data_IF_974319686437
#
_entry.id   IF_974319686437
#
_cell.length_a   1.000
_cell.length_b   1.000
_cell.length_c   1.000
_cell.angle_alpha   90.00
_cell.angle_beta   90.00
_cell.angle_gamma   90.00
#
_symmetry.space_group_name_H-M   'P 1'
#
loop_
_entity.id
_entity.type
_entity.pdbx_description
1 polymer ?
#
# COMPACT_ATOMS: atom_id res chain seq x y z
N UNK A 1 -8.33 -73.32 -9.58
CA UNK A 1 -7.56 -72.13 -10.80
C UNK A 1 -7.78 -71.10 -10.22
N UNK A 2 -6.49 -70.31 -9.82
CA UNK A 2 -5.83 -68.81 -8.89
C UNK A 2 -6.61 -67.65 -9.89
N UNK A 3 -7.31 -66.67 -9.09
CA UNK A 3 -7.05 -65.52 -9.29
C UNK A 3 -7.79 -64.76 -8.19
N UNK A 4 -6.68 -63.89 -7.20
CA UNK A 4 -6.69 -62.78 -6.66
C UNK A 4 -7.36 -61.86 -7.43
N UNK A 5 -7.49 -60.65 -6.94
CA UNK A 5 -7.65 -59.12 -7.40
C UNK A 5 -8.10 -58.32 -6.17
N UNK A 6 -6.79 -58.06 -5.24
CA UNK A 6 -6.86 -56.68 -4.55
C UNK A 6 -6.82 -55.33 -4.89
N UNK A 7 -8.07 -54.29 -4.79
CA UNK A 7 -7.41 -53.12 -5.14
C UNK A 7 -7.01 -52.63 -3.93
N UNK A 8 -6.05 -52.12 -3.53
CA UNK A 8 -5.73 -50.94 -2.99
C UNK A 8 -5.19 -50.12 -3.64
N UNK A 9 -5.73 -48.41 -3.03
CA UNK A 9 -5.28 -46.95 -3.84
C UNK A 9 -3.85 -46.60 -3.31
N UNK A 10 -3.73 -45.49 -4.04
CA UNK A 10 -2.26 -44.56 -3.90
C UNK A 10 -3.21 -43.39 -3.95
N UNK A 11 -2.75 -42.40 -2.76
CA UNK A 11 -2.63 -40.99 -2.74
C UNK A 11 -1.01 -41.01 -2.77
N UNK A 12 -0.33 -40.33 -3.36
CA UNK A 12 0.42 -39.94 -3.53
C UNK A 12 0.87 -38.65 -2.20
N UNK A 13 1.26 -38.28 -1.17
CA UNK A 13 1.51 -37.52 -0.13
C UNK A 13 2.83 -37.26 -0.34
N UNK A 14 3.56 -35.71 -0.73
CA UNK A 14 4.91 -35.07 -0.82
C UNK A 14 5.19 -35.31 1.08
N UNK A 15 5.90 -35.60 1.32
CA UNK A 15 6.37 -35.68 2.92
C UNK A 15 6.68 -33.85 3.39
N UNK A 16 5.47 -33.19 4.42
CA UNK A 16 6.15 -31.99 5.37
C UNK A 16 7.72 -31.85 5.85
N UNK A 17 8.11 -33.14 5.58
CA UNK A 17 9.92 -32.19 6.13
C UNK A 17 10.55 -31.66 5.12
N UNK A 18 10.60 -31.65 3.45
CA UNK A 18 11.48 -31.46 2.46
C UNK A 18 10.90 -29.73 2.43
N UNK A 19 9.72 -29.39 3.09
CA UNK A 19 9.37 -27.71 2.69
C UNK A 19 9.87 -27.29 3.91
N UNK A 20 9.78 -27.40 5.07
CA UNK A 20 10.64 -26.99 6.58
C UNK A 20 12.06 -26.71 5.92
N UNK A 21 12.90 -27.44 5.59
CA UNK A 21 14.09 -27.68 5.22
C UNK A 21 14.77 -26.69 4.52
N UNK A 22 13.51 -26.57 2.91
CA UNK A 22 13.96 -25.45 2.36
C UNK A 22 13.71 -23.70 2.84
N UNK A 23 12.55 -23.54 3.71
CA UNK A 23 12.47 -22.38 4.63
C UNK A 23 13.76 -22.36 5.16
N UNK A 24 14.18 -23.19 6.01
CA UNK A 24 15.02 -22.95 6.82
C UNK A 24 16.57 -22.50 6.22
N UNK A 25 16.55 -22.81 4.82
CA UNK A 25 17.77 -22.89 4.13
C UNK A 25 17.76 -21.16 3.66
N UNK A 26 16.38 -21.07 3.05
CA UNK A 26 16.17 -19.46 2.81
C UNK A 26 16.11 -18.47 3.51
N UNK A 27 15.83 -18.75 4.60
CA UNK A 27 16.37 -17.82 6.01
C UNK A 27 17.55 -17.80 6.31
N UNK A 28 18.59 -18.61 6.18
CA UNK A 28 19.61 -18.69 6.70
C UNK A 28 20.65 -18.03 5.68
N UNK A 29 19.92 -17.81 4.38
CA UNK A 29 20.93 -17.19 3.22
C UNK A 29 20.76 -15.65 3.18
N UNK A 30 18.93 -14.98 3.77
CA UNK A 30 18.63 -14.05 3.90
C UNK A 30 19.70 -13.31 5.14
N UNK A 31 19.62 -14.04 6.45
CA UNK A 31 20.31 -13.90 7.69
C UNK A 31 21.79 -13.06 7.05
N UNK A 32 22.43 -14.20 6.09
CA UNK A 32 24.16 -13.68 6.22
C UNK A 32 24.36 -12.59 5.36
N UNK A 33 23.10 -12.26 4.44
CA UNK A 33 23.28 -11.50 3.22
C UNK A 33 23.18 -10.03 4.25
N UNK A 34 22.29 -10.65 5.09
CA UNK A 34 21.87 -8.95 6.40
C UNK A 34 23.25 -8.91 7.12
N UNK A 35 23.67 -9.70 7.37
CA UNK A 35 24.62 -9.37 8.81
C UNK A 35 26.23 -8.94 7.41
N UNK A 36 26.36 -9.33 6.40
CA UNK A 36 27.17 -8.79 5.51
C UNK A 36 26.79 -7.76 5.29
N UNK A 37 25.99 -7.31 5.43
CA UNK A 37 25.58 -5.57 5.11
C UNK A 37 25.44 -4.76 5.93
N UNK A 38 25.32 -5.25 7.48
CA UNK A 38 25.26 -4.64 8.76
C UNK A 38 27.26 -4.16 8.88
N UNK A 39 28.35 -5.45 8.73
CA UNK A 39 29.36 -5.36 8.42
C UNK A 39 29.76 -4.29 7.68
N UNK A 40 29.44 -4.10 6.45
CA UNK A 40 30.19 -3.34 5.53
C UNK A 40 29.46 -1.90 6.31
N UNK A 41 28.46 -1.54 6.81
CA UNK A 41 28.05 -0.06 7.41
C UNK A 41 28.84 0.13 9.32
N UNK A 42 28.95 -0.59 9.48
CA UNK A 42 30.27 -0.59 11.05
C UNK A 42 31.50 -0.43 10.46
N UNK A 43 31.74 -0.83 9.43
CA UNK A 43 33.43 -0.61 8.92
C UNK A 43 33.52 0.55 8.60
N UNK A 44 32.44 1.58 8.21
CA UNK A 44 32.84 3.06 7.74
C UNK A 44 32.41 3.97 8.75
N UNK A 45 32.12 3.90 10.30
CA UNK A 45 32.01 4.74 10.96
C UNK A 45 33.54 4.57 11.93
N UNK A 46 34.56 5.18 11.82
CA UNK A 46 35.38 5.83 12.10
C UNK A 46 35.41 6.90 13.57
N UNK A 47 34.99 6.22 14.54
CA UNK A 47 35.10 6.57 15.99
C UNK A 47 36.06 6.31 16.73
N UNK A 48 37.15 6.77 16.88
CA UNK A 48 38.05 6.27 18.36
C UNK A 48 39.66 5.24 17.65
N UNK A 49 40.38 5.84 17.61
CA UNK A 49 41.70 5.54 18.06
C UNK A 49 41.93 6.66 19.35
N UNK A 50 42.09 5.67 20.63
CA UNK A 50 42.70 5.45 21.58
C UNK A 50 43.78 6.60 22.24
N UNK A 51 43.78 7.93 22.88
CA UNK A 51 44.87 8.42 24.11
C UNK A 51 46.23 7.32 24.70
N UNK A 52 47.20 7.34 24.42
CA UNK A 52 48.10 8.01 25.48
C UNK A 52 49.15 8.95 25.04
N UNK A 53 49.81 9.48 25.91
CA UNK A 53 50.82 9.91 26.47
C UNK A 53 51.43 11.35 27.27
N UNK A 54 51.49 11.19 28.22
CA UNK A 54 51.84 11.95 29.69
C UNK A 54 52.30 13.51 29.25
N UNK A 55 51.70 13.48 30.54
CA UNK A 55 52.48 15.72 30.63
C UNK A 55 54.14 15.86 31.32
N UNK A 56 54.91 16.49 30.91
CA UNK A 56 54.84 17.84 31.69
C UNK A 56 56.38 18.78 31.49
N UNK A 57 56.84 19.87 31.54
CA UNK A 57 57.20 21.27 31.19
C UNK A 57 57.77 21.74 30.32
N UNK A 58 57.79 22.79 29.70
CA UNK A 58 58.67 24.01 29.56
C UNK A 58 60.30 24.26 30.17
N UNK A 59 61.04 25.00 29.66
CA UNK A 59 60.90 25.92 28.60
C UNK A 59 62.34 26.12 27.73
N UNK A 60 62.12 26.90 26.61
CA UNK A 60 63.02 27.92 26.01
C UNK A 60 62.39 28.25 24.62
N UNK A 61 62.13 29.58 24.05
CA UNK A 61 61.53 30.41 23.15
C UNK A 61 63.15 30.39 22.78
N UNK A 62 63.42 31.30 21.73
CA UNK A 62 61.87 31.46 20.22
C UNK A 62 62.55 31.39 18.84
N UNK A 63 61.77 31.51 17.86
CA UNK A 63 61.80 32.09 16.89
C UNK A 63 60.30 32.08 16.33
N UNK A 64 59.63 33.49 15.70
CA UNK A 64 58.40 33.85 15.41
C UNK A 64 58.39 33.49 13.93
N UNK A 65 57.54 33.36 13.39
CA UNK A 65 57.23 33.01 11.64
C UNK A 65 55.71 33.53 11.68
N UNK A 66 54.69 34.12 12.41
CA UNK A 66 53.10 34.18 11.38
C UNK A 66 53.02 33.64 10.21
N UNK A 67 52.62 32.36 10.75
CA UNK A 67 51.75 31.75 9.25
C UNK A 67 49.55 32.06 9.66
N UNK A 68 49.01 33.09 8.40
CA UNK A 68 47.97 33.57 8.31
C UNK A 68 47.45 32.22 8.29
N UNK A 69 46.47 31.98 9.28
CA UNK A 69 45.33 30.86 9.37
C UNK A 69 44.78 31.03 8.58
N UNK A 70 44.81 29.89 7.59
CA UNK A 70 43.86 29.91 6.55
C UNK A 70 43.63 28.42 6.76
N UNK A 71 42.54 28.22 7.41
CA UNK A 71 41.80 26.71 7.82
C UNK A 71 41.27 26.65 6.39
N UNK A 72 41.49 26.26 5.55
CA UNK A 72 40.42 25.37 4.09
C UNK A 72 40.10 24.54 5.19
N UNK A 73 38.88 24.62 5.50
CA UNK A 73 37.81 23.53 5.93
C UNK A 73 37.21 23.36 4.56
N UNK A 74 37.78 22.10 4.11
CA UNK A 74 37.02 21.37 3.17
C UNK A 74 35.63 21.37 2.97
N UNK A 75 35.03 21.85 2.32
CA UNK A 75 32.97 21.47 2.42
C UNK A 75 32.63 20.18 1.98
N UNK A 76 32.53 19.72 3.20
CA UNK A 76 31.95 18.28 2.87
C UNK A 76 31.07 18.59 1.29
N UNK A 77 31.07 17.48 0.80
CA UNK A 77 30.10 17.42 -0.40
C UNK A 77 28.54 18.01 -0.10
N UNK A 78 28.10 17.50 0.90
CA UNK A 78 26.92 17.72 1.16
C UNK A 78 26.85 19.46 1.39
N UNK A 79 27.76 19.67 1.90
CA UNK A 79 27.43 21.55 1.93
C UNK A 79 27.74 22.40 0.79
N UNK A 80 28.44 21.76 -0.33
CA UNK A 80 28.48 21.86 -1.24
C UNK A 80 27.15 21.92 -2.15
N UNK A 81 26.26 20.66 -2.38
CA UNK A 81 24.98 20.63 -2.50
C UNK A 81 24.18 21.36 -1.62
N UNK A 82 24.38 21.59 -0.90
CA UNK A 82 23.07 22.16 0.11
C UNK A 82 23.34 23.67 -0.53
N UNK A 83 24.72 24.55 -0.64
CA UNK A 83 25.06 25.56 -1.43
C UNK A 83 24.48 26.03 -2.60
N UNK A 84 24.86 25.00 -3.65
CA UNK A 84 23.84 24.62 -4.80
C UNK A 84 22.71 24.78 -4.97
N UNK A 85 21.80 23.99 -3.85
CA UNK A 85 20.64 24.17 -4.30
C UNK A 85 19.95 25.19 -3.07
N UNK A 86 20.52 26.18 -2.59
CA UNK A 86 19.80 26.91 -1.72
C UNK A 86 19.80 27.98 -2.93
N UNK A 87 20.82 27.91 -3.72
CA UNK A 87 20.80 29.12 -5.32
C UNK A 87 19.78 29.02 -5.85
N UNK A 88 19.55 27.61 -6.27
CA UNK A 88 18.21 27.36 -6.96
C UNK A 88 17.21 27.79 -6.36
N UNK A 89 16.95 27.53 -5.19
CA UNK A 89 15.39 27.52 -4.69
C UNK A 89 14.82 28.39 -5.04
N UNK A 90 15.12 30.10 -4.92
CA UNK A 90 14.16 30.88 -5.73
C UNK A 90 13.64 30.55 -6.83
N UNK A 91 14.53 30.22 -7.46
CA UNK A 91 13.98 29.48 -9.32
C UNK A 91 12.83 28.72 -9.14
N UNK A 92 13.18 27.27 -8.12
CA UNK A 92 12.35 26.72 -8.26
C UNK A 92 11.04 26.96 -7.31
N UNK A 93 11.01 28.24 -6.53
CA UNK A 93 9.83 29.23 -6.26
C UNK A 93 8.93 29.41 -7.42
N UNK A 94 9.99 30.43 -8.20
CA UNK A 94 9.11 31.37 -9.49
C UNK A 94 8.88 29.74 -10.23
N UNK A 95 9.42 29.15 -10.57
CA UNK A 95 8.88 27.67 -11.48
C UNK A 95 7.43 27.68 -10.77
N UNK A 96 7.33 26.66 -9.38
CA UNK A 96 6.19 26.58 -8.72
C UNK A 96 5.34 27.26 -8.44
N UNK A 97 5.60 28.94 -8.39
CA UNK A 97 3.67 29.67 -8.62
C UNK A 97 3.67 29.78 -9.76
N UNK A 98 4.88 29.81 -10.45
CA UNK A 98 4.06 29.53 -12.54
C UNK A 98 3.30 28.45 -12.61
N UNK A 99 3.53 27.55 -12.19
CA UNK A 99 2.70 26.15 -12.47
C UNK A 99 1.43 26.18 -11.78
N UNK A 100 1.12 26.96 -10.30
CA UNK A 100 0.39 26.93 -9.60
C UNK A 100 -0.40 28.15 -9.89
N UNK A 101 -0.37 28.89 -10.17
CA UNK A 101 -0.76 29.87 -11.52
C UNK A 101 -1.83 29.40 -12.43
N UNK A 102 -0.81 28.60 -13.43
CA UNK A 102 -1.19 28.13 -14.55
C UNK A 102 -2.30 27.04 -14.68
N UNK A 103 -2.21 26.55 -13.67
CA UNK A 103 -2.56 25.37 -13.13
C UNK A 103 -3.55 25.52 -12.43
N UNK A 104 -4.02 26.67 -11.51
CA UNK A 104 -4.85 26.65 -9.92
C UNK A 104 -6.17 25.99 -10.49
N UNK A 105 -7.05 26.01 -11.16
CA UNK A 105 -8.18 24.89 -11.26
C UNK A 105 -7.76 23.91 -11.24
N UNK A 106 -6.80 23.22 -11.74
CA UNK A 106 -6.77 21.73 -11.79
C UNK A 106 -6.57 21.26 -10.61
N UNK A 107 -4.95 22.26 -9.66
CA UNK A 107 -5.00 21.73 -7.97
C UNK A 107 -6.29 22.18 -7.03
N UNK A 108 -7.36 22.58 -7.33
CA UNK A 108 -8.61 22.80 -6.38
C UNK A 108 -9.26 21.54 -6.70
N UNK A 109 -9.57 21.36 -8.03
CA UNK A 109 -10.23 20.00 -8.05
C UNK A 109 -9.68 18.81 -7.53
N UNK A 110 -8.03 18.29 -7.47
CA UNK A 110 -7.73 17.55 -7.05
C UNK A 110 -7.56 17.38 -5.54
N UNK A 111 -7.62 18.88 -4.75
CA UNK A 111 -7.93 18.98 -3.21
C UNK A 111 -9.33 18.37 -2.98
N UNK A 112 -10.16 19.19 -3.99
CA UNK A 112 -11.77 18.21 -3.55
C UNK A 112 -11.67 17.27 -3.77
N UNK A 113 -11.45 16.71 -4.36
CA UNK A 113 -11.12 15.30 -4.70
C UNK A 113 -10.61 14.01 -3.54
N UNK A 114 -9.27 14.39 -3.11
CA UNK A 114 -9.11 13.97 -2.03
C UNK A 114 -9.65 14.38 -0.48
N UNK A 115 -10.38 15.54 -0.31
CA UNK A 115 -11.06 15.76 0.63
C UNK A 115 -12.62 14.97 0.39
N UNK A 116 -13.17 14.84 -0.46
CA UNK A 116 -14.18 13.71 -1.02
C UNK A 116 -13.63 12.47 -0.62
N UNK A 117 -12.59 11.92 -0.93
CA UNK A 117 -12.25 10.63 -0.59
C UNK A 117 -11.60 10.36 0.73
N UNK A 118 -11.33 11.18 1.71
CA UNK A 118 -11.22 11.43 2.49
C UNK A 118 -12.85 11.29 3.42
N UNK A 119 -13.93 12.21 3.15
CA UNK A 119 -14.57 12.07 3.78
C UNK A 119 -15.76 11.09 3.57
N UNK A 120 -15.81 10.41 1.66
CA UNK A 120 -16.15 9.21 1.76
C UNK A 120 -15.71 7.84 2.84
N UNK A 121 -14.71 7.37 2.72
CA UNK A 121 -13.69 6.54 3.53
C UNK A 121 -14.28 6.74 5.08
N UNK A 122 -14.16 7.95 5.50
CA UNK A 122 -14.32 8.08 6.72
C UNK A 122 -16.30 7.79 7.25
N UNK A 123 -16.56 8.34 6.59
CA UNK A 123 -17.73 7.73 6.78
C UNK A 123 -18.17 6.29 6.36
N UNK A 124 -17.53 5.71 5.36
CA UNK A 124 -17.74 4.08 5.00
C UNK A 124 -17.78 3.17 6.56
N UNK A 125 -16.65 3.76 6.41
CA UNK A 125 -15.39 3.23 7.81
C UNK A 125 -16.25 2.81 9.05
N UNK A 126 -17.29 3.96 9.89
CA UNK A 126 -17.97 4.40 11.01
C UNK A 126 -19.04 3.99 10.63
N UNK A 127 -19.92 3.69 9.55
CA UNK A 127 -20.64 2.95 9.07
C UNK A 127 -20.84 1.38 9.42
N UNK A 128 -19.49 0.80 8.81
CA UNK A 128 -19.26 -0.42 9.07
C UNK A 128 -19.15 -1.16 10.55
N UNK A 129 -18.31 0.03 11.43
CA UNK A 129 -18.45 -0.17 12.86
C UNK A 129 -19.54 -0.41 13.42
N UNK A 130 -20.49 0.63 13.39
CA UNK A 130 -22.00 0.68 14.16
C UNK A 130 -23.03 -0.47 13.58
N UNK A 131 -22.36 -1.42 12.39
CA UNK A 131 -23.27 -2.68 12.44
C UNK A 131 -24.62 -2.58 12.69
N UNK A 132 -25.96 -3.37 13.63
CA UNK A 132 -27.09 -2.98 13.26
C UNK A 132 -27.29 -1.75 13.51
N UNK A 133 -26.33 -1.14 14.29
CA UNK A 133 -27.15 0.35 14.64
C UNK A 133 -26.44 1.33 13.04
N UNK A 134 -26.23 0.95 12.22
CA UNK A 134 -25.93 1.36 11.27
C UNK A 134 -27.00 2.13 10.44
N UNK A 135 -26.38 3.84 9.94
CA UNK A 135 -27.75 4.72 9.43
C UNK A 135 -27.64 4.10 7.87
N UNK A 136 -28.66 3.28 7.37
CA UNK A 136 -28.79 3.23 6.19
C UNK A 136 -29.30 4.61 5.00
N UNK A 137 -30.02 5.53 5.87
CA UNK A 137 -30.09 6.68 4.95
C UNK A 137 -28.88 7.55 4.82
N UNK A 138 -27.39 7.31 5.67
CA UNK A 138 -26.24 8.17 5.68
C UNK A 138 -25.38 7.17 4.48
N UNK A 139 -25.70 5.53 4.57
CA UNK A 139 -24.99 5.16 3.52
C UNK A 139 -25.76 5.60 2.06
N UNK A 140 -27.15 5.53 1.99
CA UNK A 140 -27.58 5.55 0.78
C UNK A 140 -27.24 7.18 -0.10
N UNK A 141 -27.28 8.41 1.15
CA UNK A 141 -26.98 9.79 0.46
C UNK A 141 -25.43 9.83 -0.01
N UNK A 142 -24.74 9.03 1.20
CA UNK A 142 -22.83 8.70 0.70
C UNK A 142 -22.97 7.82 -1.01
N UNK A 143 -23.76 7.14 -1.28
CA UNK A 143 -23.60 6.40 -2.58
C UNK A 143 -24.50 7.25 -3.97
N UNK A 144 -25.68 8.05 -3.46
CA UNK A 144 -25.78 9.29 -4.31
C UNK A 144 -24.69 10.23 -4.23
N UNK A 145 -24.16 10.51 -3.83
CA UNK A 145 -22.99 11.58 -3.65
C UNK A 145 -22.07 11.44 -4.43
N UNK A 146 -21.56 10.02 -4.36
CA UNK A 146 -20.22 9.54 -5.11
C UNK A 146 -20.45 9.41 -6.15
N UNK A 147 -21.84 8.73 -7.11
CA UNK A 147 -22.48 8.80 -8.19
C UNK A 147 -22.69 9.57 -8.72
N UNK A 148 -23.10 11.24 -7.55
CA UNK A 148 -23.46 12.13 -8.83
C UNK A 148 -22.01 12.69 -9.19
N UNK A 149 -21.19 12.36 -8.01
CA UNK A 149 -19.60 13.13 -8.61
C UNK A 149 -19.07 11.73 -9.67
N UNK A 150 -18.92 10.90 -10.22
CA UNK A 150 -18.83 9.92 -11.01
C UNK A 150 -19.54 10.90 -12.02
N UNK A 151 -20.83 10.65 -12.35
CA UNK A 151 -21.58 11.05 -13.08
C UNK A 151 -21.07 12.51 -13.76
N UNK A 152 -21.04 13.88 -12.79
CA UNK A 152 -20.08 14.56 -13.09
C UNK A 152 -19.12 14.82 -13.96
N UNK A 153 -18.03 13.75 -13.53
CA UNK A 153 -16.78 13.68 -14.52
C UNK A 153 -17.36 13.17 -15.86
N UNK A 154 -18.24 11.83 -15.95
CA UNK A 154 -18.03 11.83 -17.33
C UNK A 154 -18.45 13.19 -18.27
N UNK A 155 -19.69 14.01 -17.55
CA UNK A 155 -20.72 15.05 -18.60
C UNK A 155 -19.21 16.28 -18.68
N UNK A 156 -18.01 16.14 -17.82
CA UNK A 156 -17.10 16.86 -18.05
C UNK A 156 -16.29 16.77 -18.85
N UNK A 157 -16.13 15.94 -19.14
CA UNK A 157 -14.74 14.65 -20.27
C UNK A 157 -15.23 13.98 -21.17
N UNK A 158 -16.44 14.21 -21.51
CA UNK A 158 -17.27 13.73 -22.60
C UNK A 158 -16.72 14.37 -23.65
N UNK A 159 -16.56 15.30 -24.24
CA UNK A 159 -16.29 16.38 -25.41
C UNK A 159 -14.23 15.69 -25.30
N UNK A 160 -13.74 15.36 -24.37
CA UNK A 160 -12.60 14.63 -24.73
C UNK A 160 -12.17 13.59 -25.16
N UNK A 161 -12.99 12.44 -25.10
CA UNK A 161 -13.04 11.23 -24.67
C UNK A 161 -12.54 10.55 -24.16
N UNK A 162 -12.14 11.16 -22.81
CA UNK A 162 -10.91 11.00 -21.95
C UNK A 162 -11.50 9.76 -21.03
N UNK A 163 -13.00 9.15 -20.70
CA UNK A 163 -13.68 7.97 -20.74
C UNK A 163 -12.75 6.57 -21.61
N UNK A 164 -12.36 6.52 -22.60
CA UNK A 164 -12.04 5.98 -23.70
C UNK A 164 -10.71 5.26 -22.39
N UNK A 165 -10.22 5.98 -21.28
CA UNK A 165 -8.55 5.98 -20.68
C UNK A 165 -9.45 4.88 -19.51
N UNK A 166 -10.75 4.98 -19.69
CA UNK A 166 -11.06 4.26 -18.14
C UNK A 166 -11.22 2.48 -19.22
N UNK A 167 -10.90 2.28 -20.24
CA UNK A 167 -11.86 1.06 -20.52
C UNK A 167 -10.23 0.51 -21.61
N UNK A 168 -9.53 1.18 -21.44
CA UNK A 168 -8.31 1.03 -21.74
C UNK A 168 -8.07 2.08 -23.46
N UNK A 169 -8.54 2.57 -23.76
CA UNK A 169 -8.58 2.87 -25.21
C UNK A 169 -7.80 4.13 -25.30
N UNK A 170 -7.41 4.48 -26.45
CA UNK A 170 -6.97 5.77 -26.42
C UNK A 170 -7.61 6.44 -26.57
N UNK A 171 -7.10 8.03 -25.92
CA UNK A 171 -7.98 9.45 -25.66
C UNK A 171 -7.99 9.64 -27.11
N UNK A 172 -8.83 10.60 -27.41
CA UNK A 172 -8.22 11.31 -28.47
C UNK A 172 -7.94 12.43 -28.53
N UNK A 173 -6.67 12.95 -28.13
CA UNK A 173 -5.82 14.25 -27.56
C UNK A 173 -4.68 14.06 -28.82
N UNK A 174 -4.64 15.56 -29.68
CA UNK A 174 -3.70 15.47 -30.74
C UNK A 174 -2.31 15.50 -30.18
N UNK A 175 -2.01 15.87 -28.84
CA UNK A 175 -0.41 15.75 -28.54
C UNK A 175 -0.89 15.53 -26.55
N UNK A 176 -0.03 14.55 -26.08
CA UNK A 176 -0.12 14.79 -24.99
C UNK A 176 0.95 15.01 -23.87
N UNK A 177 0.49 16.34 -23.58
CA UNK A 177 1.20 17.35 -22.22
C UNK A 177 1.66 16.69 -21.20
N UNK A 178 2.29 17.24 -20.12
CA UNK A 178 2.65 16.43 -19.02
C UNK A 178 1.82 16.94 -18.61
N UNK A 179 0.90 18.13 -18.51
CA UNK A 179 0.16 18.30 -17.66
C UNK A 179 -1.25 16.92 -17.73
N UNK A 180 -1.15 17.14 -19.09
CA UNK A 180 -2.62 16.48 -19.65
C UNK A 180 -2.27 14.91 -19.35
N UNK A 181 -1.22 14.45 -19.34
CA UNK A 181 -1.00 12.82 -18.62
C UNK A 181 -1.13 13.24 -16.95
N UNK A 182 -0.56 13.35 -16.19
CA UNK A 182 -0.71 14.04 -15.00
C UNK A 182 -2.09 13.74 -14.59
N UNK A 183 -3.11 15.00 -15.18
CA UNK A 183 -4.69 14.78 -15.16
C UNK A 183 -5.22 14.12 -14.98
N UNK A 184 -5.01 12.91 -16.49
CA UNK A 184 -5.72 11.91 -16.47
C UNK A 184 -5.57 10.64 -15.90
N UNK A 185 -4.48 10.94 -15.19
CA UNK A 185 -3.45 9.29 -14.10
C UNK A 185 -4.42 10.04 -13.04
N UNK A 186 -4.68 11.00 -12.55
CA UNK A 186 -4.90 11.55 -11.29
C UNK A 186 -6.77 11.33 -11.37
N UNK A 187 -7.10 12.12 -12.37
CA UNK A 187 -8.57 11.56 -12.09
C UNK A 187 -9.20 10.73 -12.34
N UNK A 188 -8.43 9.73 -12.79
CA UNK A 188 -8.83 8.60 -13.13
C UNK A 188 -8.44 7.51 -12.22
N UNK A 189 -7.72 7.36 -11.37
CA UNK A 189 -7.38 6.98 -10.08
C UNK A 189 -8.26 7.04 -9.50
N UNK A 190 -8.72 8.70 -8.95
CA UNK A 190 -9.85 9.02 -7.91
C UNK A 190 -10.95 8.79 -8.23
N UNK A 191 -11.57 8.36 -9.47
CA UNK A 191 -13.25 7.84 -9.87
C UNK A 191 -12.86 6.52 -9.33
N UNK A 192 -12.06 5.60 -10.16
CA UNK A 192 -11.94 4.07 -9.72
C UNK A 192 -11.96 4.17 -8.26
N UNK A 193 -11.59 4.82 -7.45
CA UNK A 193 -11.51 4.98 -6.01
C UNK A 193 -12.90 4.73 -5.02
N UNK A 194 -13.90 6.05 -5.81
CA UNK A 194 -15.06 6.54 -5.64
C UNK A 194 -16.20 5.30 -6.15
N UNK A 195 -15.90 4.55 -7.21
CA UNK A 195 -16.52 2.88 -7.55
C UNK A 195 -16.18 1.89 -6.93
N UNK A 196 -14.79 2.00 -5.54
CA UNK A 196 -14.39 0.83 -4.93
C UNK A 196 -15.25 1.27 -3.50
N UNK A 197 -15.29 2.40 -3.42
CA UNK A 197 -16.09 2.85 -1.87
C UNK A 197 -17.60 2.59 -2.38
N UNK A 198 -18.10 2.99 -3.11
CA UNK A 198 -19.63 2.80 -3.46
C UNK A 198 -19.72 0.96 -3.80
N UNK A 199 -18.85 0.28 -4.08
CA UNK A 199 -19.07 -1.60 -4.23
C UNK A 199 -19.04 -1.86 -2.60
N UNK A 200 -18.16 -0.99 -2.13
CA UNK A 200 -18.11 -1.79 -0.41
C UNK A 200 -19.24 -0.80 0.00
N UNK A 201 -20.13 0.21 0.20
CA UNK A 201 -21.37 0.83 0.47
C UNK A 201 -22.21 -0.14 0.04
N UNK A 202 -22.34 0.13 -0.82
CA UNK A 202 -23.52 -1.24 -1.84
C UNK A 202 -23.86 -2.87 -0.52
N UNK A 203 -22.56 -3.38 -1.12
CA UNK A 203 -22.14 -4.53 -0.03
C UNK A 203 -22.67 -4.49 1.34
N UNK A 204 -22.37 -3.20 1.65
CA UNK A 204 -22.46 -2.75 3.18
C UNK A 204 -23.88 -2.73 3.74
N UNK A 205 -24.85 -2.53 2.59
CA UNK A 205 -26.17 -2.44 3.01
C UNK A 205 -26.77 -3.68 3.12
N UNK A 206 -26.33 -4.99 2.55
CA UNK A 206 -26.74 -6.26 2.79
C UNK A 206 -27.08 -6.46 4.00
N UNK A 207 -28.02 -6.92 4.70
CA UNK A 207 -28.49 -7.73 5.68
C UNK A 207 -27.36 -8.89 6.48
N UNK A 208 -26.78 -8.43 7.61
CA UNK A 208 -25.92 -9.16 8.28
C UNK A 208 -26.30 -10.52 8.62
N UNK A 209 -27.72 -11.36 8.72
CA UNK A 209 -27.65 -12.14 8.37
C UNK A 209 -27.50 -13.35 7.42
N UNK A 210 -26.97 -12.28 6.08
CA UNK A 210 -26.37 -13.56 4.77
C UNK A 210 -25.27 -13.55 5.00
N UNK A 211 -23.95 -13.08 5.42
CA UNK A 211 -22.92 -12.87 5.83
C UNK A 211 -22.31 -12.31 7.12
N UNK A 212 -21.36 -13.69 7.93
CA UNK A 212 -20.64 -13.17 8.77
C UNK A 212 -19.89 -11.88 9.01
N UNK A 213 -19.33 -11.69 10.05
CA UNK A 213 -18.21 -10.17 9.71
C UNK A 213 -17.43 -10.33 9.33
N UNK A 214 -16.47 -11.51 9.67
CA UNK A 214 -15.45 -12.33 8.81
C UNK A 214 -15.59 -11.97 7.51
N UNK A 215 -16.63 -12.96 6.81
CA UNK A 215 -16.83 -12.81 5.29
C UNK A 215 -16.59 -11.17 5.19
N UNK A 216 -17.61 -10.61 5.73
CA UNK A 216 -17.66 -9.02 4.87
C UNK A 216 -16.27 -8.24 4.88
N UNK A 217 -15.34 -8.70 5.62
CA UNK A 217 -14.23 -8.35 5.84
C UNK A 217 -12.98 -8.58 4.99
N UNK A 218 -13.53 -9.69 4.54
CA UNK A 218 -12.54 -10.51 3.45
C UNK A 218 -13.36 -10.02 2.13
N UNK A 219 -14.59 -9.90 2.19
CA UNK A 219 -15.06 -9.10 1.11
C UNK A 219 -14.33 -7.64 0.60
N UNK A 220 -14.19 -6.59 1.84
CA UNK A 220 -13.83 -5.50 1.21
C UNK A 220 -12.53 -5.42 1.12
N UNK A 221 -11.12 -6.39 1.80
CA UNK A 221 -10.16 -6.36 1.52
C UNK A 221 -9.66 -7.00 0.03
N UNK A 222 -10.73 -7.97 -0.60
CA UNK A 222 -10.43 -8.43 -2.13
C UNK A 222 -11.43 -7.43 -2.78
N UNK A 223 -12.33 -6.68 -2.65
CA UNK A 223 -12.47 -5.77 -3.37
C UNK A 223 -11.67 -4.45 -3.54
N UNK A 224 -10.86 -4.02 -2.30
CA UNK A 224 -9.67 -3.30 -2.80
C UNK A 224 -8.24 -3.83 -3.14
N UNK A 225 -8.20 -4.70 -3.08
CA UNK A 225 -7.33 -5.71 -3.76
C UNK A 225 -7.22 -5.38 -5.13
N UNK A 226 -8.50 -5.68 -5.96
CA UNK A 226 -8.69 -6.01 -7.29
C UNK A 226 -8.46 -4.30 -7.64
N UNK A 227 -9.45 -3.61 -6.58
CA UNK A 227 -9.62 -1.83 -7.51
C UNK A 227 -7.96 -1.17 -7.28
N UNK A 228 -6.75 -2.08 -6.68
CA UNK A 228 -5.67 -1.58 -6.79
C UNK A 228 -4.76 -2.02 -7.62
N UNK A 229 -5.65 -3.08 -7.97
CA UNK A 229 -4.50 -3.99 -9.54
C UNK A 229 -5.25 -3.01 -10.50
N UNK A 230 -6.05 -2.78 -10.52
CA UNK A 230 -6.94 -2.12 -11.74
C UNK A 230 -6.90 -0.81 -11.69
N UNK A 231 -6.58 0.22 -10.86
CA UNK A 231 -5.83 0.93 -11.15
C UNK A 231 -4.66 1.57 -11.40
N UNK A 232 -3.45 0.22 -11.25
CA UNK A 232 -1.94 0.32 -11.95
C UNK A 232 -2.12 0.01 -12.93
N UNK A 233 -3.24 -0.55 -13.74
CA UNK A 233 -3.31 -0.78 -15.34
C UNK A 233 -3.38 0.47 -16.17
N UNK A 234 -5.15 1.12 -15.21
CA UNK A 234 -4.97 2.41 -16.27
C UNK A 234 -3.89 3.63 -16.57
N UNK A 235 -2.73 3.46 -15.75
CA UNK A 235 -1.80 4.50 -16.40
C UNK A 235 -0.99 3.85 -17.56
N UNK A 236 -1.02 2.38 -17.56
CA UNK A 236 -0.07 2.28 -18.28
C UNK A 236 0.22 2.39 -19.91
N UNK A 237 -1.39 2.93 -20.51
CA UNK A 237 -1.92 3.20 -21.96
C UNK A 237 -1.14 5.05 -21.95
N UNK A 238 -2.15 5.86 -21.07
CA UNK A 238 -1.33 7.13 -21.32
C UNK A 238 0.28 7.08 -20.83
N UNK A 239 0.69 6.82 -20.40
CA UNK A 239 2.66 6.48 -20.20
C UNK A 239 3.44 6.25 -21.28
N UNK A 240 2.63 5.18 -21.90
CA UNK A 240 3.37 4.60 -23.20
C UNK A 240 3.35 5.44 -24.27
N UNK A 241 2.14 6.28 -24.45
CA UNK A 241 1.67 7.35 -25.25
C UNK A 241 2.48 8.31 -25.06
N UNK A 242 2.92 9.01 -23.80
CA UNK A 242 3.42 10.19 -23.69
C UNK A 242 5.02 10.25 -24.03
N UNK A 243 5.38 8.70 -23.18
CA UNK A 243 7.03 8.13 -23.94
C UNK A 243 7.20 8.48 -25.17
N UNK A 244 6.34 7.40 -25.81
CA UNK A 244 6.65 7.08 -27.25
C UNK A 244 6.60 8.74 -28.09
N UNK A 245 5.60 9.86 -28.09
CA UNK A 245 5.29 10.91 -28.85
C UNK A 245 6.25 11.88 -28.62
N UNK A 246 7.16 11.75 -27.09
CA UNK A 246 8.18 13.11 -26.56
C UNK A 246 8.81 13.96 -27.71
N UNK A 247 9.20 12.55 -28.86
CA UNK A 247 10.26 12.81 -29.81
C UNK A 247 9.60 13.34 -31.24
N UNK A 248 8.39 12.89 -31.24
CA UNK A 248 7.78 13.64 -32.91
C UNK A 248 8.22 14.94 -33.28
N UNK A 249 9.00 16.03 -32.33
CA UNK A 249 9.15 17.65 -32.61
C UNK A 249 10.76 17.57 -33.23
N UNK A 250 11.27 16.58 -33.20
CA UNK A 250 13.04 16.84 -33.72
C UNK A 250 13.40 15.85 -34.25
N UNK A 251 14.12 15.64 -34.98
CA UNK A 251 15.21 14.51 -36.37
C UNK A 251 15.77 13.46 -35.05
N UNK A 252 15.21 13.67 -33.85
CA UNK A 252 16.30 12.46 -32.74
C UNK A 252 16.28 11.28 -33.26
N UNK A 253 17.22 10.21 -33.28
CA UNK A 253 17.11 8.80 -33.35
C UNK A 253 16.09 7.79 -31.87
N UNK A 254 15.43 7.34 -32.73
CA UNK A 254 13.70 6.82 -31.84
C UNK A 254 14.27 5.60 -30.69
N UNK A 255 15.96 5.50 -30.20
CA UNK A 255 16.70 5.02 -29.60
C UNK A 255 16.16 5.47 -28.24
N UNK A 256 16.08 6.58 -27.72
CA UNK A 256 15.70 6.81 -26.25
C UNK A 256 14.60 6.77 -25.77
N UNK A 257 13.30 7.39 -26.82
CA UNK A 257 11.93 6.88 -25.66
C UNK A 257 12.09 5.49 -25.86
N UNK A 258 12.72 4.48 -26.31
CA UNK A 258 12.27 2.92 -26.96
C UNK A 258 12.84 2.72 -25.86
N UNK A 259 13.79 2.70 -24.67
CA UNK A 259 14.81 2.54 -23.47
C UNK A 259 14.15 2.94 -22.88
N UNK A 260 13.36 4.10 -22.91
CA UNK A 260 12.30 4.43 -21.77
C UNK A 260 11.17 3.54 -21.50
N UNK A 261 10.97 3.35 -22.35
CA UNK A 261 9.31 2.49 -22.82
C UNK A 261 9.85 1.28 -21.60
N UNK A 262 11.08 0.37 -22.61
CA UNK A 262 11.58 -0.76 -22.07
C UNK A 262 11.34 -0.68 -20.37
N UNK A 263 11.64 0.39 -19.83
CA UNK A 263 12.26 0.33 -18.49
C UNK A 263 11.01 0.81 -17.62
N UNK A 264 10.21 1.48 -18.28
CA UNK A 264 8.93 1.55 -17.80
C UNK A 264 8.15 0.53 -17.60
N UNK A 265 8.17 -0.56 -18.80
CA UNK A 265 8.04 -1.99 -18.48
C UNK A 265 7.98 -2.53 -17.70
N UNK A 266 9.45 -2.85 -17.53
CA UNK A 266 9.86 -3.93 -16.05
C UNK A 266 9.86 -2.79 -15.23
N UNK A 267 9.72 -1.98 -14.90
CA UNK A 267 8.86 -1.40 -13.39
C UNK A 267 7.89 -1.33 -13.18
N UNK A 268 6.86 -1.53 -14.40
CA UNK A 268 5.17 -1.93 -14.58
C UNK A 268 5.00 -3.38 -14.16
N UNK A 269 5.84 -4.61 -14.76
CA UNK A 269 5.78 -6.13 -14.41
C UNK A 269 6.00 -6.57 -13.11
N UNK A 270 7.21 -5.31 -12.59
CA UNK A 270 7.44 -5.87 -11.25
C UNK A 270 6.25 -5.11 -10.50
N UNK A 271 6.02 -3.82 -10.35
CA UNK A 271 4.48 -3.50 -9.70
C UNK A 271 3.22 -4.30 -9.65
N UNK A 272 3.36 -4.66 -11.13
CA UNK A 272 1.83 -5.78 -11.07
C UNK A 272 1.75 -7.34 -10.47
N UNK A 273 3.17 -7.53 -10.38
CA UNK A 273 3.58 -8.84 -10.22
C UNK A 273 3.24 -8.60 -8.50
N UNK A 274 3.89 -7.90 -7.39
CA UNK A 274 3.37 -7.66 -6.45
C UNK A 274 2.14 -7.69 -5.53
N UNK A 275 1.16 -6.85 -6.90
CA UNK A 275 -0.31 -6.55 -6.52
C UNK A 275 -1.02 -7.76 -6.92
N UNK A 276 -0.85 -8.77 -7.73
CA UNK A 276 -1.53 -10.03 -8.47
C UNK A 276 -1.04 -10.87 -7.01
N UNK A 277 -0.02 -11.21 -6.46
CA UNK A 277 0.20 -11.73 -5.42
C UNK A 277 -0.78 -11.38 -3.92
N UNK A 278 -0.54 -10.04 -3.88
CA UNK A 278 -1.47 -9.46 -2.66
C UNK A 278 -3.28 -9.67 -3.18
N UNK A 279 -3.37 -9.96 -4.25
CA UNK A 279 -4.45 -10.05 -4.94
C UNK A 279 -5.43 -11.54 -4.65
N UNK A 280 -4.34 -12.22 -5.41
CA UNK A 280 -4.78 -14.10 -5.00
C UNK A 280 -4.67 -14.27 -3.77
N UNK A 281 -4.00 -13.46 -2.87
CA UNK A 281 -3.61 -13.73 -1.74
C UNK A 281 -5.15 -13.60 -0.79
N UNK A 282 -5.68 -12.51 -1.13
CA UNK A 282 -7.13 -11.96 -0.73
C UNK A 282 -8.29 -12.86 -1.39
N UNK A 283 -8.23 -13.61 -2.72
CA UNK A 283 -9.40 -14.55 -2.64
C UNK A 283 -9.13 -15.37 -2.38
N UNK A 284 -8.15 -16.45 -1.87
CA UNK A 284 -7.18 -17.16 -1.33
C UNK A 284 -7.93 -17.28 0.35
N UNK A 285 -8.01 -15.77 1.07
CA UNK A 285 -8.85 -15.99 2.09
C UNK A 285 -10.06 -15.51 2.36
N UNK A 286 -10.87 -15.29 0.85
CA UNK A 286 -12.27 -15.01 0.82
C UNK A 286 -12.52 -16.48 0.85
N UNK A 287 -12.33 -17.59 0.27
CA UNK A 287 -12.97 -18.93 -0.60
C UNK A 287 -12.48 -19.46 1.09
N UNK A 288 -11.50 -19.48 1.63
CA UNK A 288 -11.31 -20.44 2.51
C UNK A 288 -11.42 -20.00 4.25
N UNK A 289 -11.63 -18.50 4.44
CA UNK A 289 -12.23 -18.13 5.53
C UNK A 289 -10.61 -17.57 6.39
N UNK A 290 -10.90 -16.59 7.01
CA UNK A 290 -9.07 -15.95 7.94
C UNK A 290 -9.21 -16.82 9.09
N UNK A 291 -8.75 -18.00 9.26
CA UNK A 291 -8.77 -18.18 10.96
C UNK A 291 -7.57 -17.65 12.01
N UNK A 292 -8.73 -17.03 12.60
CA UNK A 292 -8.02 -16.15 14.02
C UNK A 292 -7.89 -17.23 14.83
N UNK A 293 -8.33 -17.62 14.92
CA UNK A 293 -7.82 -19.19 15.81
C UNK A 293 -8.41 -20.27 15.60
N UNK A 294 -8.52 -21.54 16.31
CA UNK A 294 -9.39 -22.49 16.20
C UNK A 294 -10.84 -22.47 16.97
N UNK A 295 -11.80 -23.14 16.33
CA UNK A 295 -13.38 -23.55 16.34
C UNK A 295 -12.90 -24.07 17.64
N UNK A 296 -13.71 -23.67 19.05
CA UNK A 296 -13.86 -24.54 20.20
C UNK A 296 -15.09 -24.70 21.10
N UNK A 297 -15.16 -25.94 21.19
CA UNK A 297 -16.80 -26.24 21.59
C UNK A 297 -16.44 -25.78 23.47
N UNK A 298 -16.95 -24.25 23.55
CA UNK A 298 -17.21 -24.16 25.15
C UNK A 298 -18.55 -25.05 25.63
N UNK A 299 -18.00 -25.47 26.71
CA UNK A 299 -19.03 -26.40 27.53
C UNK A 299 -20.24 -25.32 28.34
N UNK A 300 -21.37 -25.47 28.49
CA UNK A 300 -22.63 -24.88 28.60
C UNK A 300 -22.40 -24.75 30.15
N UNK A 301 -21.48 -24.72 30.76
CA UNK A 301 -21.08 -24.20 32.16
C UNK A 301 -21.71 -22.94 32.00
N UNK A 302 -22.59 -22.10 33.51
CA UNK A 302 -23.26 -21.25 33.68
C UNK A 302 -22.15 -19.91 33.23
N UNK A 303 -21.16 -20.26 33.72
CA UNK A 303 -20.28 -18.85 33.56
C UNK A 303 -19.44 -18.46 32.69
N UNK A 304 -19.66 -19.03 31.74
CA UNK A 304 -18.74 -18.63 30.40
C UNK A 304 -19.16 -17.37 29.48
N UNK A 305 -18.80 -16.02 29.54
CA UNK A 305 -19.56 -15.14 28.86
C UNK A 305 -18.24 -14.42 28.12
N UNK A 306 -18.70 -14.15 26.74
CA UNK A 306 -17.15 -13.55 25.92
C UNK A 306 -17.09 -11.97 26.26
N UNK A 307 -15.54 -12.35 27.41
CA UNK A 307 -15.35 -10.20 27.32
C UNK A 307 -15.59 -9.42 26.75
N UNK A 308 -15.64 -9.48 25.75
CA UNK A 308 -16.24 -8.29 24.87
C UNK A 308 -17.39 -8.61 24.13
N UNK A 309 -18.34 -8.56 24.22
CA UNK A 309 -19.78 -8.67 24.17
C UNK A 309 -20.74 -8.49 25.32
N UNK A 310 -19.85 -9.26 26.75
CA UNK A 310 -20.52 -9.68 27.94
C UNK A 310 -22.02 -10.57 28.01
N UNK A 311 -21.90 -11.14 26.49
CA UNK A 311 -23.20 -12.13 25.66
C UNK A 311 -22.29 -13.58 26.17
N UNK A 312 -23.62 -14.63 25.68
CA UNK A 312 -23.00 -16.08 25.48
C UNK A 312 -22.22 -16.25 24.29
N UNK A 313 -21.26 -16.61 24.22
CA UNK A 313 -20.23 -17.45 23.34
C UNK A 313 -21.16 -17.76 22.01
N UNK A 314 -20.97 -16.85 20.81
CA UNK A 314 -21.27 -16.77 19.51
C UNK A 314 -20.36 -17.72 18.64
N UNK A 315 -20.18 -18.85 18.46
CA UNK A 315 -19.26 -19.17 17.17
C UNK A 315 -18.01 -19.13 18.19
N UNK A 316 -17.72 -19.74 19.46
CA UNK A 316 -16.17 -19.63 20.20
C UNK A 316 -14.99 -19.83 19.39
N UNK A 317 -14.30 -18.62 19.22
CA UNK A 317 -12.94 -19.10 18.70
C UNK A 317 -11.50 -19.00 19.74
N UNK A 318 -11.31 -19.59 19.86
CA UNK A 318 -9.87 -19.76 20.52
C UNK A 318 -8.03 -19.18 19.96
N UNK A 319 -7.98 -18.21 20.17
CA UNK A 319 -6.64 -17.70 19.78
C UNK A 319 -5.46 -18.37 20.04
N UNK A 320 -4.58 -17.93 19.70
CA UNK A 320 -3.25 -18.58 19.67
C UNK A 320 -2.75 -18.34 21.06
N UNK A 321 -3.29 -17.39 21.82
CA UNK A 321 -2.80 -16.89 23.12
C UNK A 321 -3.72 -17.62 24.30
N UNK A 322 -4.65 -18.71 23.81
CA UNK A 322 -5.62 -19.46 24.59
C UNK A 322 -6.93 -18.63 24.90
N UNK A 323 -6.69 -17.45 24.45
CA UNK A 323 -8.15 -16.56 24.75
C UNK A 323 -9.34 -16.99 23.93
N UNK A 324 -10.59 -16.73 24.18
CA UNK A 324 -11.80 -17.64 23.86
C UNK A 324 -12.51 -16.19 23.83
N UNK A 325 -13.19 -16.19 22.57
CA UNK A 325 -14.22 -14.61 22.13
C UNK A 325 -15.20 -15.26 21.04
N UNK A 326 -16.50 -14.65 20.83
CA UNK A 326 -16.81 -14.69 19.88
C UNK A 326 -16.35 -14.20 18.96
N UNK A 327 -16.51 -15.58 16.99
CA UNK A 327 -15.49 -15.49 16.07
C UNK A 327 -16.06 -13.67 15.59
N UNK A 328 -17.12 -13.15 15.53
CA UNK A 328 -17.58 -11.76 15.23
C UNK A 328 -16.96 -10.64 16.02
N UNK A 329 -16.53 -10.96 17.11
CA UNK A 329 -16.08 -9.97 18.34
C UNK A 329 -14.76 -9.85 18.19
N UNK A 330 -14.29 -10.63 18.05
CA UNK A 330 -12.79 -10.55 17.60
C UNK A 330 -12.71 -10.16 16.56
N UNK A 331 -12.75 -11.18 14.95
CA UNK A 331 -12.74 -10.14 13.74
C UNK A 331 -12.80 -8.97 13.51
N UNK A 332 -13.76 -8.25 14.38
CA UNK A 332 -13.52 -6.67 14.12
C UNK A 332 -12.62 -5.82 15.05
N UNK A 333 -11.87 -6.77 16.50
CA UNK A 333 -10.83 -6.14 17.52
C UNK A 333 -9.88 -6.50 16.47
N UNK A 334 -9.62 -7.54 15.41
CA UNK A 334 -8.38 -7.86 14.88
C UNK A 334 -8.26 -7.31 13.38
N UNK A 335 -9.48 -6.63 12.49
CA UNK A 335 -9.08 -5.77 11.81
C UNK A 335 -9.18 -4.48 11.73
N UNK A 336 -8.72 -3.97 13.00
CA UNK A 336 -8.31 -2.68 13.70
C UNK A 336 -6.67 -2.76 14.07
N UNK A 337 -7.30 -3.63 15.02
CA UNK A 337 -5.48 -3.70 16.10
C UNK A 337 -4.64 -5.69 15.64
N UNK A 338 -3.29 -5.63 15.58
CA UNK A 338 -3.07 -6.63 15.49
C UNK A 338 -2.56 -7.35 17.00
N UNK A 339 -3.64 -7.38 18.10
CA UNK A 339 -3.37 -7.86 18.98
C UNK A 339 -4.42 -8.33 19.65
N UNK A 340 -4.24 -9.19 21.04
CA UNK A 340 -5.37 -10.07 21.92
C UNK A 340 -5.99 -8.41 22.57
N UNK A 341 -7.58 -9.23 23.01
CA UNK A 341 -8.05 -7.47 23.48
C UNK A 341 -7.66 -7.75 24.91
N UNK A 342 -7.20 -9.65 25.39
CA UNK A 342 -7.14 -9.18 26.93
C UNK A 342 -5.44 -9.67 27.48
N UNK A 343 -4.80 -10.26 26.60
CA UNK A 343 -3.50 -10.34 27.08
C UNK A 343 -2.85 -9.03 26.11
N UNK A 344 -2.66 -8.38 25.03
CA UNK A 344 -2.23 -7.56 24.14
C UNK A 344 -1.12 -8.34 22.84
N UNK A 345 -1.13 -9.61 23.43
CA UNK A 345 -0.29 -10.50 22.61
C UNK A 345 -0.84 -10.48 21.27
N UNK A 346 0.65 -9.91 20.07
CA UNK A 346 0.16 -10.07 18.89
C UNK A 346 -0.17 -11.50 18.05
N UNK A 347 -0.81 -11.23 17.10
CA UNK A 347 -1.61 -12.50 16.10
C UNK A 347 -0.90 -13.04 15.45
N UNK A 348 -0.47 -12.10 14.44
CA UNK A 348 -0.39 -12.06 13.09
C UNK A 348 1.24 -11.18 12.91
N UNK A 349 2.04 -11.70 11.92
CA UNK A 349 3.62 -10.54 11.35
C UNK A 349 2.82 -9.90 10.35
N UNK A 350 2.18 -10.50 9.66
CA UNK A 350 1.28 -9.67 8.79
C UNK A 350 0.03 -10.02 9.01
N UNK A 351 -0.55 -8.51 9.21
CA UNK A 351 -2.20 -8.50 9.39
C UNK A 351 -2.30 -8.05 7.76
N UNK A 352 -3.71 -8.58 7.37
CA UNK A 352 -4.76 -8.36 6.43
C UNK A 352 -4.64 -6.84 5.97
N UNK A 353 -4.98 -5.85 5.40
CA UNK A 353 -5.11 -4.64 4.56
C UNK A 353 -6.75 -4.45 4.67
N UNK A 354 -7.30 -3.42 4.74
CA UNK A 354 -8.46 -3.37 4.63
C UNK A 354 -9.65 -3.82 4.41
N UNK A 355 -9.69 -4.78 5.62
CA UNK A 355 -10.47 -5.39 6.26
C UNK A 355 -12.26 -4.86 6.61
N UNK A 356 -11.24 -3.44 7.02
CA UNK A 356 -12.05 -2.56 8.45
C UNK A 356 -13.26 -2.11 6.96
N UNK A 357 -12.91 -2.42 5.76
CA UNK A 357 -13.57 -1.04 4.77
C UNK A 357 -12.76 0.16 4.13
N UNK A 358 -11.77 0.11 4.87
CA UNK A 358 -11.09 1.47 4.68
C UNK A 358 -9.99 1.44 2.86
N UNK A 359 -10.29 2.52 2.47
CA UNK A 359 -9.55 2.49 0.99
C UNK A 359 -8.29 3.04 0.97
N UNK A 360 -7.83 2.62 0.34
CA UNK A 360 -6.06 3.19 0.21
C UNK A 360 -5.88 4.97 -0.43
N UNK A 361 -5.08 5.81 0.33
CA UNK A 361 -5.14 7.29 -0.18
C UNK A 361 -4.09 7.13 -1.21
N UNK A 362 -3.40 5.84 -1.16
CA UNK A 362 -1.81 6.05 -2.46
C UNK A 362 -2.47 6.29 -3.39
N UNK A 363 -1.78 7.71 -4.67
CA UNK A 363 -1.87 7.82 -5.99
C UNK A 363 -0.87 6.87 -6.86
N UNK A 364 -1.61 5.93 -7.73
CA UNK A 364 -1.09 5.19 -8.49
C UNK A 364 -0.18 6.36 -10.02
N UNK A 365 0.74 6.59 -9.58
CA UNK A 365 1.68 7.80 -10.04
C UNK A 365 2.24 7.57 -11.79
N UNK A 366 2.97 6.02 -11.98
CA UNK A 366 3.20 5.68 -12.26
C UNK A 366 2.96 4.36 -12.86
#
# INVERSE_FOLDING_TARGET
MNRNSNHQGIHDTIPQNTVLDLENEVRNNVQIENDTVMNFFNSNNLNGLMSEVVNNPNPNEPQQAQQINTQEQNPSFANLVVRSLQSSFPFFIIALVKLLHQHFFGFLVVLGFLTTQHFANNILVKQIELKDKKQVKTILLLIGYLISHILIYFQIFNENNLEKCLVFLPPNVKKMDTWNLLWIVICSDTIFKFIIICIKAIFTLFNFNICSIQTRGNFYSTVEAFGSLYRSLIPIHPWILFLFHFEDSNQSPKTLPLFLCIVYIILKLNQLYSLIIEFVKCIHEFYQGFPYGTNTVVNDSEDQICPICQDRYKNPINLKCQHVFCADCVSIWLDKENSCPMCRTKLFINKPKYRDGSTSFSIQWF
#
